data_IF_776633000107
#
_entry.id   IF_776633000107
#
_cell.length_a   1.000
_cell.length_b   1.000
_cell.length_c   1.000
_cell.angle_alpha   90.00
_cell.angle_beta   90.00
_cell.angle_gamma   90.00
#
_symmetry.space_group_name_H-M   'P 1'
#
loop_
_entity.id
_entity.type
_entity.pdbx_description
1 polymer ?
#
# COMPACT_ATOMS: atom_id res chain seq x y z
N UNK A 1 4.17 -9.92 -1.53
CA UNK A 1 3.50 -9.22 -1.36
C UNK A 1 3.17 -9.10 0.03
N UNK A 2 3.76 -8.14 1.53
CA UNK A 2 3.68 -8.42 2.53
C UNK A 2 2.56 -8.01 2.71
N UNK A 3 1.59 -8.73 3.43
CA UNK A 3 0.20 -8.64 3.76
C UNK A 3 -0.47 -7.69 5.08
N UNK A 4 0.51 -7.74 5.80
CA UNK A 4 0.73 -7.00 7.16
C UNK A 4 2.06 -6.47 7.66
N UNK A 5 2.09 -5.48 8.23
CA UNK A 5 2.93 -4.49 8.58
C UNK A 5 2.97 -3.58 9.93
N UNK A 6 3.94 -3.93 11.00
CA UNK A 6 4.04 -3.85 12.19
C UNK A 6 4.74 -2.76 12.27
N UNK A 7 4.01 -1.35 12.67
CA UNK A 7 4.79 -0.18 12.72
C UNK A 7 4.65 0.36 14.22
N UNK A 8 6.15 0.56 15.08
CA UNK A 8 6.47 0.91 16.16
C UNK A 8 7.01 2.03 16.32
N UNK A 9 7.07 2.95 17.00
CA UNK A 9 7.67 4.42 17.62
C UNK A 9 8.41 4.29 18.86
N UNK A 10 9.75 4.32 18.83
CA UNK A 10 10.35 4.16 20.40
C UNK A 10 10.67 5.66 20.18
N UNK A 11 10.49 6.85 21.18
CA UNK A 11 11.03 7.83 21.72
C UNK A 11 11.85 8.01 22.96
N UNK A 12 12.38 6.75 23.46
CA UNK A 12 13.45 6.63 24.92
C UNK A 12 14.49 7.46 24.00
N UNK A 13 15.32 8.53 25.12
CA UNK A 13 16.35 9.41 24.63
C UNK A 13 17.75 8.71 24.89
N UNK A 14 17.87 7.74 25.44
CA UNK A 14 19.03 6.65 25.41
C UNK A 14 19.05 5.95 24.45
N UNK A 15 19.51 5.71 23.36
CA UNK A 15 20.22 4.86 22.62
C UNK A 15 20.17 3.49 22.46
N UNK A 16 21.11 3.15 24.15
CA UNK A 16 21.23 1.69 23.97
C UNK A 16 19.61 1.09 24.86
N UNK A 17 18.68 1.82 25.85
CA UNK A 17 17.72 1.83 26.15
C UNK A 17 17.01 1.22 24.79
N UNK A 18 16.58 2.19 23.86
CA UNK A 18 16.06 2.56 22.76
C UNK A 18 16.02 1.13 22.04
N UNK A 19 17.45 0.37 21.59
CA UNK A 19 17.74 -0.83 20.80
C UNK A 19 17.54 -1.93 22.11
N UNK A 20 17.48 -2.34 23.25
CA UNK A 20 17.07 -3.07 23.83
C UNK A 20 15.30 -3.03 24.22
N UNK A 21 14.79 -1.85 23.70
CA UNK A 21 13.12 -1.82 23.76
C UNK A 21 12.77 -2.48 22.11
N UNK A 22 13.29 -1.99 21.05
CA UNK A 22 13.43 -2.45 19.41
C UNK A 22 13.83 -4.33 19.49
N UNK A 23 14.41 -4.65 20.61
CA UNK A 23 15.18 -6.08 20.12
C UNK A 23 14.11 -6.91 20.91
N UNK A 24 13.73 -6.09 22.15
CA UNK A 24 12.77 -6.57 23.14
C UNK A 24 11.18 -7.20 22.33
N UNK A 25 10.76 -6.16 21.47
CA UNK A 25 9.22 -6.27 21.05
C UNK A 25 9.83 -6.83 19.48
N UNK A 26 10.67 -7.11 18.93
CA UNK A 26 11.15 -8.09 17.49
C UNK A 26 11.09 -9.55 18.34
N UNK A 27 11.22 -10.02 19.49
CA UNK A 27 11.57 -11.13 20.32
C UNK A 27 10.08 -11.43 20.22
N UNK A 28 9.32 -10.47 21.12
CA UNK A 28 7.91 -10.78 21.36
C UNK A 28 6.81 -10.92 19.86
N UNK A 29 7.41 -10.24 19.05
CA UNK A 29 6.72 -10.78 17.84
C UNK A 29 6.85 -11.69 17.07
N UNK A 30 5.99 -12.87 17.21
CA UNK A 30 5.83 -14.00 16.97
C UNK A 30 6.15 -14.41 15.21
N UNK A 31 7.33 -14.62 14.78
CA UNK A 31 7.65 -14.94 13.63
C UNK A 31 7.18 -15.42 12.84
N UNK A 32 6.56 -14.93 11.89
CA UNK A 32 5.88 -16.27 10.68
C UNK A 32 7.23 -16.78 9.89
N UNK A 33 7.78 -17.71 9.39
CA UNK A 33 8.66 -18.00 8.46
C UNK A 33 8.43 -16.50 7.16
N UNK A 34 9.62 -16.03 7.09
CA UNK A 34 9.55 -14.55 6.25
C UNK A 34 9.30 -13.62 6.58
N UNK A 35 9.32 -13.21 7.78
CA UNK A 35 8.87 -12.09 8.69
C UNK A 35 10.45 -11.19 8.43
N UNK A 36 10.31 -9.81 7.94
CA UNK A 36 11.09 -9.18 7.66
C UNK A 36 11.11 -8.11 8.91
N UNK A 37 12.05 -7.88 9.75
CA UNK A 37 12.50 -7.43 11.09
C UNK A 37 13.46 -6.26 10.80
N UNK A 38 13.68 -4.71 10.94
CA UNK A 38 14.55 -3.81 10.81
C UNK A 38 13.90 -2.50 12.10
N UNK A 39 15.33 -2.07 12.47
CA UNK A 39 14.72 -0.93 13.25
C UNK A 39 15.59 0.56 11.79
N UNK A 40 14.56 1.45 12.31
CA UNK A 40 14.45 2.25 11.16
C UNK A 40 14.92 3.60 11.74
N UNK A 41 15.50 4.36 11.49
CA UNK A 41 15.91 5.86 11.97
C UNK A 41 15.25 6.80 10.90
N UNK A 42 14.69 7.88 11.43
CA UNK A 42 14.01 8.83 10.57
C UNK A 42 15.29 9.99 9.79
N UNK A 43 15.36 9.98 8.77
CA UNK A 43 16.28 10.94 8.14
C UNK A 43 16.02 12.05 7.57
N UNK A 44 14.57 11.69 6.75
CA UNK A 44 14.01 13.34 6.31
C UNK A 44 12.67 13.00 6.47
N UNK A 45 11.91 14.35 6.58
CA UNK A 45 10.65 14.31 6.57
C UNK A 45 9.91 15.50 6.26
N UNK A 46 8.86 15.16 5.46
CA UNK A 46 7.99 16.78 5.18
C UNK A 46 6.79 16.82 6.02
N UNK A 47 6.29 17.75 6.54
CA UNK A 47 5.17 17.60 7.32
C UNK A 47 4.27 18.78 6.49
N UNK A 48 2.73 18.13 5.84
CA UNK A 48 1.93 19.07 5.05
C UNK A 48 0.88 19.33 5.90
N UNK A 49 0.61 18.93 7.06
CA UNK A 49 -0.35 19.34 7.75
C UNK A 49 -0.04 19.78 9.02
N UNK A 50 -0.23 20.75 9.90
CA UNK A 50 -0.22 21.77 10.99
C UNK A 50 -0.37 20.27 12.18
N UNK A 51 -0.92 19.04 12.29
CA UNK A 51 -0.57 18.09 13.03
C UNK A 51 0.64 18.16 13.02
N UNK A 52 1.68 19.11 13.47
CA UNK A 52 3.04 18.72 13.64
C UNK A 52 3.45 17.91 14.84
N UNK A 53 3.26 17.33 15.43
CA UNK A 53 3.65 16.96 16.89
C UNK A 53 2.77 15.20 17.37
N UNK A 54 2.16 15.10 16.78
CA UNK A 54 0.89 14.12 16.63
C UNK A 54 1.44 12.70 16.27
N UNK A 55 2.25 11.95 17.05
CA UNK A 55 2.87 10.84 16.79
C UNK A 55 2.06 9.92 16.46
N UNK A 56 0.76 9.44 16.83
CA UNK A 56 -0.67 8.54 16.64
C UNK A 56 -0.84 8.37 15.60
N UNK A 57 -1.25 7.02 15.67
CA UNK A 57 -1.37 6.21 13.97
C UNK A 57 -2.90 7.15 14.21
N UNK A 58 -2.83 7.55 12.57
CA UNK A 58 -4.53 7.96 12.30
C UNK A 58 -5.56 6.87 12.91
N UNK A 59 -6.46 7.66 13.11
CA UNK A 59 -7.98 6.65 13.63
C UNK A 59 -8.84 6.43 12.61
N UNK A 60 -8.90 7.80 11.64
CA UNK A 60 -9.68 7.16 10.52
C UNK A 60 -9.46 6.16 10.13
N UNK A 61 -11.40 5.64 9.93
CA UNK A 61 -11.32 4.29 9.07
C UNK A 61 -10.70 4.52 7.02
N UNK A 62 -10.93 6.06 6.82
CA UNK A 62 -10.24 6.20 5.64
C UNK A 62 -8.72 7.05 5.72
N UNK A 63 -8.22 7.04 6.31
CA UNK A 63 -6.97 7.30 6.55
C UNK A 63 -6.07 6.23 5.97
N UNK A 64 -4.96 5.55 5.46
CA UNK A 64 -3.88 4.93 5.12
C UNK A 64 -2.89 5.23 5.00
N UNK A 65 -1.63 4.76 4.46
CA UNK A 65 -0.27 4.52 4.00
C UNK A 65 -0.26 4.14 2.85
N UNK A 66 0.80 4.92 1.51
CA UNK A 66 1.48 4.23 0.92
C UNK A 66 3.01 4.26 1.60
N UNK A 67 3.62 2.83 1.42
CA UNK A 67 4.65 2.36 2.24
C UNK A 67 5.70 1.55 1.18
N UNK A 68 6.83 2.55 1.01
CA UNK A 68 7.75 1.75 0.15
C UNK A 68 9.09 1.22 0.77
N UNK A 69 9.34 0.10 0.38
CA UNK A 69 10.55 -0.98 0.79
C UNK A 69 11.66 -1.24 -0.29
N UNK A 70 12.88 -0.13 0.19
CA UNK A 70 13.81 -0.37 -1.13
C UNK A 70 15.15 -1.24 -0.55
N UNK A 71 15.59 -2.03 -1.66
CA UNK A 71 17.08 -3.08 -1.17
C UNK A 71 18.29 -2.23 -2.14
N UNK A 72 19.21 -1.97 -1.75
CA UNK A 72 20.05 -1.31 -2.23
C UNK A 72 20.82 -2.96 -2.43
N UNK A 73 22.15 -2.49 -3.68
CA UNK A 73 22.98 -3.69 -4.25
C UNK A 73 24.12 -3.21 -3.32
N UNK A 74 24.90 -4.41 -3.40
CA UNK A 74 26.16 -4.31 -2.19
C UNK A 74 26.87 -3.42 -2.84
N UNK A 75 27.02 -2.75 -3.97
CA UNK A 75 28.32 -1.40 -4.35
C UNK A 75 28.28 -0.36 -4.33
N UNK A 76 27.46 -0.12 -3.23
CA UNK A 76 26.54 1.31 -2.58
C UNK A 76 27.46 1.92 -1.57
N UNK A 77 29.03 2.51 -2.31
CA UNK A 77 29.38 3.54 -1.72
C UNK A 77 28.98 4.74 -1.81
N UNK A 78 27.86 5.03 -2.11
CA UNK A 78 27.05 6.00 -2.21
C UNK A 78 26.02 6.76 -1.55
N UNK A 79 25.74 5.57 -0.53
CA UNK A 79 24.02 6.21 0.44
C UNK A 79 23.91 7.34 0.62
N UNK A 80 25.10 8.17 0.69
CA UNK A 80 25.40 9.74 1.30
C UNK A 80 24.37 10.47 0.18
N UNK A 81 25.14 10.06 -1.03
CA UNK A 81 25.14 10.42 -2.09
C UNK A 81 23.40 10.59 -2.64
N UNK A 82 22.57 9.78 -2.16
CA UNK A 82 21.11 8.81 -2.25
C UNK A 82 20.62 9.91 -1.58
N UNK A 83 21.31 9.81 -0.37
CA UNK A 83 19.96 11.06 0.62
C UNK A 83 19.82 12.12 -0.12
N UNK A 84 20.70 12.83 -0.55
CA UNK A 84 21.17 14.56 -1.19
C UNK A 84 19.59 14.10 -2.31
N UNK A 85 19.33 13.18 -2.78
CA UNK A 85 18.38 13.18 -3.76
C UNK A 85 17.26 12.36 -3.71
N UNK A 86 16.64 11.74 -2.31
CA UNK A 86 15.77 11.14 -1.83
C UNK A 86 14.61 11.49 -2.57
N UNK A 87 13.78 12.36 -2.64
CA UNK A 87 12.73 13.21 -3.32
C UNK A 87 12.27 12.45 -4.70
N UNK A 88 13.36 12.53 -5.14
CA UNK A 88 13.79 12.26 -6.51
C UNK A 88 13.60 10.40 -6.98
N UNK A 89 14.76 9.64 -5.98
CA UNK A 89 14.34 7.98 -6.37
C UNK A 89 13.87 7.53 -5.51
N UNK A 90 13.45 7.83 -4.22
CA UNK A 90 12.33 7.44 -3.65
C UNK A 90 10.72 7.32 -3.99
N UNK A 91 10.41 8.18 -5.14
CA UNK A 91 9.32 8.83 -5.75
C UNK A 91 8.18 9.71 -4.67
N UNK A 92 8.95 9.96 -3.40
CA UNK A 92 8.27 11.37 -2.59
C UNK A 92 8.34 12.55 -3.81
N UNK A 93 9.05 12.86 -4.47
CA UNK A 93 8.59 13.72 -4.93
C UNK A 93 7.28 13.53 -5.77
N UNK A 94 7.10 12.75 -6.67
CA UNK A 94 5.71 12.28 -7.55
C UNK A 94 4.51 12.43 -6.81
N UNK A 95 4.51 11.53 -5.29
CA UNK A 95 3.49 11.66 -4.15
C UNK A 95 3.34 13.07 -3.53
N UNK A 96 4.31 13.75 -3.52
CA UNK A 96 4.43 15.45 -3.06
C UNK A 96 3.57 16.10 -4.14
N UNK A 97 3.65 16.05 -5.35
CA UNK A 97 3.06 16.85 -6.38
C UNK A 97 1.82 16.23 -6.52
N UNK A 98 1.54 14.99 -7.37
CA UNK A 98 0.77 14.55 -8.05
C UNK A 98 -0.37 13.60 -6.78
N UNK A 99 -0.18 13.64 -5.25
CA UNK A 99 -1.49 13.36 -4.87
C UNK A 99 -2.68 15.02 -4.51
N UNK A 100 -3.89 14.15 -4.73
CA UNK A 100 -5.15 14.89 -4.70
C UNK A 100 -5.23 15.56 -3.35
N UNK A 101 -5.74 16.54 -3.41
CA UNK A 101 -6.18 17.57 -2.53
C UNK A 101 -7.13 16.84 -1.19
N UNK A 102 -7.72 16.12 -1.99
CA UNK A 102 -9.02 15.22 -1.12
C UNK A 102 -8.17 13.83 -0.46
N UNK A 103 -6.74 13.43 -0.69
CA UNK A 103 -6.31 12.43 -0.19
C UNK A 103 -5.98 12.93 1.13
N UNK A 104 -5.99 14.35 1.48
CA UNK A 104 -5.24 14.72 2.98
C UNK A 104 -3.88 14.14 3.45
N UNK A 105 -2.90 14.54 2.49
CA UNK A 105 -1.20 14.44 2.67
C UNK A 105 -1.33 15.11 3.57
N UNK A 106 -0.16 13.96 4.71
CA UNK A 106 0.03 14.95 6.56
C UNK A 106 1.50 15.03 6.32
N UNK A 107 2.11 13.58 5.95
CA UNK A 107 3.43 13.42 5.80
C UNK A 107 4.17 12.37 5.08
N UNK A 108 4.95 12.76 4.81
CA UNK A 108 6.03 11.68 3.72
C UNK A 108 7.58 11.82 4.61
N UNK A 109 7.97 10.65 5.53
CA UNK A 109 9.18 10.32 5.87
C UNK A 109 9.88 9.61 5.14
N UNK A 110 11.57 9.58 5.23
CA UNK A 110 12.74 8.55 4.45
C UNK A 110 12.70 8.10 5.83
N UNK A 111 13.24 6.66 5.88
CA UNK A 111 13.64 6.28 7.30
C UNK A 111 14.57 5.46 6.61
N UNK A 112 15.78 5.01 7.43
CA UNK A 112 17.05 4.45 7.12
C UNK A 112 17.14 3.48 7.94
N UNK A 113 17.50 1.95 7.73
CA UNK A 113 17.46 0.58 8.34
C UNK A 113 19.11 1.17 8.92
N UNK A 114 19.22 0.83 10.50
CA UNK A 114 20.01 1.25 11.32
C UNK A 114 20.80 0.01 11.42
N UNK A 115 20.24 -1.39 11.12
CA UNK A 115 21.11 -2.63 11.33
C UNK A 115 20.93 -3.66 10.45
N UNK A 116 22.06 -3.94 9.86
CA UNK A 116 22.62 -5.09 9.02
C UNK A 116 23.04 -6.14 9.69
N UNK A 117 21.93 -6.61 10.72
CA UNK A 117 22.34 -8.11 10.94
C UNK A 117 22.62 -9.14 9.98
N UNK A 118 23.55 -10.37 9.93
CA UNK A 118 24.18 -10.99 8.93
C UNK A 118 23.03 -12.32 9.01
N UNK A 119 22.01 -11.43 8.80
CA UNK A 119 20.36 -12.76 8.95
C UNK A 119 20.90 -12.94 7.57
N UNK A 120 19.75 -14.16 7.26
CA UNK A 120 19.50 -14.67 5.98
C UNK A 120 18.56 -14.06 5.31
N UNK A 121 17.82 -13.10 6.50
CA UNK A 121 16.81 -12.42 5.55
C UNK A 121 17.36 -10.67 5.98
N UNK A 122 17.45 -10.03 4.71
CA UNK A 122 18.05 -9.05 4.75
C UNK A 122 16.57 -7.89 4.86
N UNK A 123 16.67 -7.19 6.07
CA UNK A 123 15.61 -5.65 5.50
C UNK A 123 15.57 -5.47 4.68
N UNK A 124 14.52 -4.43 4.29
CA UNK A 124 15.24 -2.79 3.61
C UNK A 124 16.15 -2.26 4.39
N UNK A 125 16.81 -1.28 2.91
CA UNK A 125 17.98 -0.31 2.96
C UNK A 125 17.39 0.82 3.78
N UNK A 126 15.60 1.34 2.63
CA UNK A 126 15.24 2.34 3.13
C UNK A 126 14.05 1.90 3.24
N UNK A 127 13.05 3.12 3.80
CA UNK A 127 11.66 2.89 3.53
C UNK A 127 11.08 3.99 3.64
N UNK A 128 10.04 4.71 2.62
CA UNK A 128 9.20 5.42 2.46
C UNK A 128 7.96 5.49 3.31
N UNK A 129 7.68 6.46 4.32
CA UNK A 129 6.43 6.11 4.98
C UNK A 129 5.68 7.50 4.26
N UNK A 130 4.44 7.71 3.63
CA UNK A 130 3.70 8.59 3.28
C UNK A 130 2.09 8.14 4.10
N UNK A 131 1.94 9.53 4.72
CA UNK A 131 0.78 9.80 5.50
C UNK A 131 -0.53 10.70 4.95
N UNK A 132 -1.30 9.81 4.90
CA UNK A 132 -2.58 10.27 4.07
C UNK A 132 -4.19 10.20 5.23
N UNK A 133 -4.76 10.96 5.13
CA UNK A 133 -6.53 11.14 5.82
C UNK A 133 -7.65 10.69 5.71
N UNK A 134 -7.19 10.41 3.74
CA UNK A 134 -8.14 9.90 3.66
C UNK A 134 -8.02 9.02 2.11
N UNK A 135 -7.22 8.78 1.44
CA UNK A 135 -6.57 7.67 0.74
C UNK A 135 -7.32 6.66 0.41
N UNK A 136 -7.95 5.90 1.68
CA UNK A 136 -8.67 4.64 1.46
C UNK A 136 -10.34 5.27 1.30
N UNK A 137 -10.80 6.32 1.23
CA UNK A 137 -11.84 6.78 0.73
C UNK A 137 -12.27 5.94 -0.39
N UNK A 138 -13.50 5.76 -0.75
CA UNK A 138 -14.04 4.75 -1.69
C UNK A 138 -13.65 5.94 -3.49
N UNK A 139 -14.64 7.35 -2.90
CA UNK A 139 -14.09 7.91 -3.89
C UNK A 139 -12.46 8.21 -4.45
N UNK A 140 -11.45 7.80 -3.84
CA UNK A 140 -9.94 7.96 -3.92
C UNK A 140 -9.29 6.76 -4.27
N UNK A 141 -9.71 5.66 -4.11
CA UNK A 141 -9.17 4.09 -3.81
C UNK A 141 -8.18 3.93 -5.28
N UNK A 142 -9.58 4.13 -6.48
CA UNK A 142 -8.62 4.16 -7.46
C UNK A 142 -7.38 5.13 -8.25
N UNK A 143 -7.71 6.24 -7.94
CA UNK A 143 -6.62 6.99 -7.94
C UNK A 143 -5.23 6.74 -6.98
N UNK A 144 -5.92 6.61 -6.19
CA UNK A 144 -4.76 5.72 -5.38
C UNK A 144 -4.02 4.49 -5.27
N UNK A 145 -4.45 3.59 -6.30
CA UNK A 145 -3.98 2.04 -6.73
C UNK A 145 -3.44 2.86 -7.85
N UNK A 146 -3.24 3.72 -9.19
CA UNK A 146 -3.02 4.07 -9.96
C UNK A 146 -1.83 5.27 -9.85
N UNK A 147 -1.86 5.75 -8.54
CA UNK A 147 -0.40 6.23 -8.42
C UNK A 147 0.20 5.05 -7.39
N UNK A 148 0.07 3.96 -7.52
CA UNK A 148 1.03 3.23 -6.72
C UNK A 148 1.72 2.33 -8.13
N UNK A 149 0.57 2.41 -9.17
CA UNK A 149 1.43 1.47 -10.11
C UNK A 149 2.29 2.72 -10.99
N UNK A 150 1.83 3.90 -10.74
CA UNK A 150 3.04 4.54 -11.21
C UNK A 150 3.82 4.59 -11.19
N UNK A 151 4.39 4.82 -9.50
CA UNK A 151 5.69 4.70 -8.53
C UNK A 151 6.28 3.09 -9.21
N UNK A 152 5.42 2.34 -9.27
CA UNK A 152 5.90 0.58 -9.78
C UNK A 152 6.59 0.84 -10.98
N UNK A 153 6.14 1.00 -11.89
CA UNK A 153 6.74 1.75 -13.10
C UNK A 153 7.84 2.48 -13.27
N UNK A 154 8.02 3.43 -12.44
CA UNK A 154 9.46 4.09 -12.02
C UNK A 154 10.31 3.55 -11.18
N UNK A 155 9.80 2.14 -11.07
CA UNK A 155 10.74 1.42 -10.00
C UNK A 155 10.67 2.12 -9.06
N UNK A 156 9.90 2.24 -8.37
CA UNK A 156 10.64 3.49 -6.81
C UNK A 156 10.22 2.06 -5.84
N UNK A 157 11.23 1.07 -5.70
CA UNK A 157 11.05 -0.30 -4.64
C UNK A 157 9.33 -1.11 -4.27
N UNK A 158 9.20 -1.99 -3.46
CA UNK A 158 8.28 -2.62 -2.92
C UNK A 158 7.34 -1.55 -2.91
N UNK A 159 6.29 -1.25 -3.68
CA UNK A 159 5.01 -0.37 -2.88
C UNK A 159 3.84 -1.41 -2.41
N UNK A 160 3.25 -0.79 -1.25
CA UNK A 160 1.73 -0.92 -1.09
C UNK A 160 1.26 -0.07 -0.29
N UNK A 161 -0.16 -0.26 -0.32
CA UNK A 161 -1.03 1.07 0.09
C UNK A 161 -1.85 -0.12 1.37
N UNK A 162 -1.86 0.54 2.97
CA UNK A 162 -1.72 0.23 3.78
C UNK A 162 -3.20 1.28 4.60
N UNK A 163 -3.72 -0.20 5.23
CA UNK A 163 -5.21 0.71 5.93
C UNK A 163 -4.21 0.37 7.60
N UNK A 164 -4.59 1.27 8.65
CA UNK A 164 -4.73 1.27 9.92
C UNK A 164 -5.64 0.39 10.46
N UNK A 165 -5.32 -1.26 10.99
CA UNK A 165 -6.57 -1.91 11.39
C UNK A 165 -6.09 -1.73 12.70
N UNK A 166 -5.18 -1.98 13.55
CA UNK A 166 -5.16 -2.26 14.73
C UNK A 166 -4.32 -0.87 15.42
N UNK A 167 -4.58 -0.19 16.40
CA UNK A 167 -3.61 0.32 17.26
C UNK A 167 -3.37 0.17 18.57
N UNK A 168 -1.96 -0.08 18.96
CA UNK A 168 -1.71 -0.35 20.48
C UNK A 168 -1.09 0.70 21.11
N UNK A 169 -1.74 0.99 22.02
CA UNK A 169 -0.89 2.41 23.08
C UNK A 169 -0.07 1.41 23.86
N UNK A 170 1.31 1.61 24.22
CA UNK A 170 1.78 0.98 25.92
C UNK A 170 1.08 1.61 26.69
N UNK A 171 -0.33 0.65 26.76
CA UNK A 171 -0.67 0.75 28.42
C UNK A 171 0.61 0.65 29.36
N UNK A 172 0.94 1.18 30.56
CA UNK A 172 1.93 0.62 31.75
C UNK A 172 1.90 -0.83 32.31
N UNK A 173 2.75 -1.21 31.90
CA UNK A 173 2.92 -2.63 32.67
C UNK A 173 1.82 -3.74 33.12
N UNK A 174 0.96 -3.98 32.45
CA UNK A 174 -0.20 -4.89 33.30
C UNK A 174 -0.98 -5.37 32.25
N UNK A 175 -0.72 -6.91 31.93
CA UNK A 175 -2.17 -7.34 31.00
C UNK A 175 -2.10 -7.44 29.67
N UNK A 176 -1.16 -7.82 28.86
CA UNK A 176 -1.77 -7.87 27.58
C UNK A 176 -1.80 -9.54 27.07
N UNK A 177 -3.28 -9.58 27.45
CA UNK A 177 -4.01 -10.77 27.04
C UNK A 177 -4.45 -10.72 25.64
N UNK A 178 -3.40 -10.94 24.36
CA UNK A 178 -3.35 -11.29 22.89
C UNK A 178 -4.46 -11.72 22.81
N UNK A 179 -5.87 -10.98 22.69
CA UNK A 179 -6.82 -12.03 22.23
C UNK A 179 -6.79 -12.69 20.68
N UNK A 180 -6.69 -14.23 20.75
CA UNK A 180 -6.98 -15.25 20.05
C UNK A 180 -7.93 -14.98 19.22
N UNK A 181 -8.69 -13.71 18.37
CA UNK A 181 -10.12 -13.78 17.87
C UNK A 181 -10.12 -13.38 16.58
N UNK A 182 -8.95 -13.12 15.89
CA UNK A 182 -8.91 -12.47 14.65
C UNK A 182 -9.29 -14.27 13.56
N UNK A 183 -8.95 -15.38 13.92
CA UNK A 183 -9.04 -17.07 13.15
C UNK A 183 -10.53 -17.20 12.90
N UNK A 184 -11.52 -16.49 13.02
CA UNK A 184 -12.57 -17.52 12.96
C UNK A 184 -14.01 -16.21 12.20
N UNK A 185 -13.21 -15.19 11.56
CA UNK A 185 -14.20 -14.45 10.08
C UNK A 185 -13.17 -14.64 8.90
N UNK A 186 -12.26 -15.21 9.02
CA UNK A 186 -11.69 -15.93 7.40
C UNK A 186 -12.23 -17.12 6.61
N UNK A 187 -13.39 -17.63 7.65
CA UNK A 187 -14.32 -18.64 6.75
C UNK A 187 -14.92 -18.02 5.23
N UNK A 188 -14.71 -18.06 4.41
CA UNK A 188 -15.03 -17.98 3.22
C UNK A 188 -15.67 -16.75 2.20
N UNK A 189 -14.93 -16.49 1.63
CA UNK A 189 -15.10 -15.68 -0.03
C UNK A 189 -14.12 -16.21 -0.36
N UNK A 190 -13.46 -16.73 -0.88
CA UNK A 190 -12.52 -17.38 -2.12
C UNK A 190 -12.84 -16.41 -3.54
N UNK A 191 -12.21 -15.59 -3.79
CA UNK A 191 -12.55 -14.92 -5.30
C UNK A 191 -12.59 -16.27 -6.29
N UNK A 192 -13.57 -16.75 -6.20
CA UNK A 192 -13.56 -17.25 -8.22
C UNK A 192 -13.54 -16.97 -8.76
N UNK A 193 -11.65 -17.32 -9.56
CA UNK A 193 -11.52 -17.11 -10.85
C UNK A 193 -12.42 -17.10 -12.09
N UNK A 194 -12.17 -16.22 -13.19
CA UNK A 194 -13.26 -16.12 -14.09
C UNK A 194 -13.70 -17.30 -14.72
N UNK A 195 -14.90 -17.82 -14.89
CA UNK A 195 -14.94 -18.85 -16.18
C UNK A 195 -16.34 -17.53 -16.44
N UNK A 196 -16.60 -18.15 -18.07
CA UNK A 196 -17.45 -18.02 -19.14
C UNK A 196 -18.86 -18.57 -18.65
N UNK A 197 -19.25 -17.43 -19.05
CA UNK A 197 -21.09 -17.85 -18.79
C UNK A 197 -21.15 -19.29 -19.57
N UNK A 198 -21.15 -20.41 -19.02
CA UNK A 198 -21.83 -21.16 -19.29
C UNK A 198 -23.47 -21.22 -19.28
N UNK A 199 -24.27 -21.23 -20.59
CA UNK A 199 -25.58 -20.92 -20.58
C UNK A 199 -26.18 -22.70 -20.13
N UNK A 200 -27.10 -22.28 -19.38
CA UNK A 200 -27.60 -23.63 -18.83
C UNK A 200 -28.47 -24.15 -19.63
N UNK A 201 -28.90 -25.60 -20.14
CA UNK A 201 -29.38 -26.37 -21.09
C UNK A 201 -30.42 -26.54 -21.05
N UNK A 202 -31.55 -25.98 -21.58
CA UNK A 202 -33.18 -26.25 -21.62
C UNK A 202 -33.03 -27.41 -21.59
N UNK A 203 -34.58 -28.16 -20.83
CA UNK A 203 -34.98 -29.31 -21.52
C UNK A 203 -35.68 -29.62 -22.27
N UNK A 204 -35.74 -30.96 -22.99
CA UNK A 204 -36.23 -31.39 -24.00
C UNK A 204 -37.43 -30.85 -24.50
N UNK A 205 -37.44 -29.74 -25.23
CA UNK A 205 -38.95 -29.23 -25.85
C UNK A 205 -39.38 -28.94 -26.87
N UNK A 206 -39.70 -29.23 -28.51
CA UNK A 206 -40.48 -28.86 -29.39
C UNK A 206 -39.31 -27.91 -30.21
N UNK A 207 -38.50 -28.34 -31.24
CA UNK A 207 -37.98 -27.80 -31.95
C UNK A 207 -39.46 -27.10 -33.51
N UNK A 208 -39.89 -25.86 -32.70
CA UNK A 208 -40.16 -24.42 -34.01
C UNK A 208 -40.08 -23.24 -33.40
N UNK A 209 -39.89 -22.56 -32.03
CA UNK A 209 -40.17 -21.56 -32.17
C UNK A 209 -38.64 -20.59 -32.09
N UNK A 210 -37.73 -21.36 -32.68
CA UNK A 210 -36.25 -20.62 -32.18
C UNK A 210 -35.76 -20.00 -33.95
N UNK A 211 -36.89 -20.14 -34.83
CA UNK A 211 -36.59 -19.44 -36.44
C UNK A 211 -36.74 -18.13 -36.06
N UNK A 212 -37.99 -17.40 -34.93
CA UNK A 212 -38.22 -16.03 -35.47
C UNK A 212 -37.71 -14.95 -34.85
N UNK A 213 -35.93 -15.39 -33.80
CA UNK A 213 -35.39 -14.07 -33.05
C UNK A 213 -33.89 -13.59 -33.54
N UNK A 214 -33.57 -14.41 -34.53
CA UNK A 214 -32.04 -14.36 -35.46
C UNK A 214 -32.08 -13.37 -36.48
N UNK A 215 -33.03 -12.69 -36.41
CA UNK A 215 -32.60 -11.71 -37.82
C UNK A 215 -33.10 -10.01 -37.34
N UNK A 216 -32.61 -9.70 -36.08
CA UNK A 216 -32.92 -8.19 -35.42
C UNK A 216 -31.49 -8.00 -34.83
N UNK A 217 -30.19 -8.05 -35.13
CA UNK A 217 -29.06 -7.39 -34.64
C UNK A 217 -27.54 -7.25 -35.64
N UNK A 218 -28.10 -7.38 -36.35
CA UNK A 218 -27.10 -6.52 -37.57
C UNK A 218 -28.16 -5.34 -38.03
N UNK A 219 -27.20 -3.71 -37.42
CA UNK A 219 -27.59 -2.72 -37.60
C UNK A 219 -27.45 -1.54 -36.33
N UNK A 220 -26.14 -1.56 -35.55
CA UNK A 220 -26.20 -0.42 -34.77
C UNK A 220 -24.70 0.09 -34.58
N UNK A 221 -24.05 0.00 -36.20
CA UNK A 221 -22.62 0.79 -36.00
C UNK A 221 -22.61 1.49 -37.36
N UNK A 222 -23.26 2.82 -37.71
CA UNK A 222 -22.78 3.63 -38.39
C UNK A 222 -22.69 4.37 -38.00
N UNK A 223 -21.62 5.41 -37.46
CA UNK A 223 -21.48 6.96 -37.65
C UNK A 223 -22.31 7.69 -38.69
N UNK A 224 -22.94 8.95 -38.77
CA UNK A 224 -23.54 9.83 -39.93
C UNK A 224 -21.61 10.45 -40.18
N UNK A 225 -21.43 10.46 -41.73
CA UNK A 225 -19.97 11.16 -42.16
C UNK A 225 -20.56 11.83 -42.95
N UNK A 226 -20.97 13.05 -42.31
CA UNK A 226 -21.48 14.35 -42.56
C UNK A 226 -20.70 15.03 -42.00
N UNK A 227 -19.58 15.52 -42.39
CA UNK A 227 -18.97 17.26 -42.54
C UNK A 227 -17.45 17.26 -42.76
N UNK A 228 -17.07 17.48 -44.36
CA UNK A 228 -15.94 17.59 -44.82
C UNK A 228 -16.32 18.46 -45.96
N UNK A 229 -16.51 19.63 -45.85
CA UNK A 229 -16.53 20.44 -46.73
C UNK A 229 -15.27 21.03 -47.25
N UNK A 230 -14.48 20.74 -48.21
CA UNK A 230 -13.66 21.04 -49.28
C UNK A 230 -13.61 22.54 -49.79
N UNK A 231 -12.89 23.21 -49.83
CA UNK A 231 -12.63 24.47 -50.46
C UNK A 231 -12.75 24.00 -51.95
N UNK A 232 -13.45 25.07 -52.70
CA UNK A 232 -12.84 25.07 -54.12
C UNK A 232 -12.34 26.72 -54.00
#
# INVERSE_FOLDING_TARGET
MFPYLHFSQFQSPDHAQRLGEIDGLIRECRVFPGSLFGSYEEVYSIQKTTTAGDTRLPSNRHAGYIVIGFKLLDDSSKQQNLEKSWLSWSGAREIYKHSPRTWNLRRISLRRCLSTTRSSSRPFAYILLCEFGSILHPSNTLQALDMCERLRVRNCGHIALYQVHTSYSAASSCSRKVYSNSLAVTKRQAMIRGFSHDVEAPPPGSTEERRSRMRIREHSFQYPDEHYTAYQ
#
